data_IF_015416245093
#
_entry.id   IF_015416245093
#
_cell.length_a   1.000
_cell.length_b   1.000
_cell.length_c   1.000
_cell.angle_alpha   90.00
_cell.angle_beta   90.00
_cell.angle_gamma   90.00
#
_symmetry.space_group_name_H-M   'P 1'
#
loop_
_entity.id
_entity.type
_entity.pdbx_description
1 polymer ?
#
# COMPACT_ATOMS: atom_id res chain seq x y z
N UNK A 1 -67.78 -10.39 -58.29
CA UNK A 1 -66.53 -11.05 -57.97
C UNK A 1 -65.71 -9.94 -58.37
N UNK A 2 -65.18 -9.65 -57.41
CA UNK A 2 -64.76 -10.00 -56.50
C UNK A 2 -63.69 -8.50 -56.09
N UNK A 3 -64.02 -7.93 -54.58
CA UNK A 3 -63.28 -7.07 -53.73
C UNK A 3 -61.91 -7.46 -53.39
N UNK A 4 -60.86 -6.84 -53.39
CA UNK A 4 -59.45 -6.73 -52.74
C UNK A 4 -59.08 -6.17 -52.37
N UNK A 5 -59.49 -5.42 -51.36
CA UNK A 5 -58.49 -4.51 -50.69
C UNK A 5 -58.52 -4.78 -49.13
N UNK A 6 -57.38 -4.41 -48.72
CA UNK A 6 -56.77 -4.31 -47.30
C UNK A 6 -56.77 -5.48 -46.11
N UNK A 7 -55.67 -5.82 -46.21
CA UNK A 7 -55.26 -6.72 -45.14
C UNK A 7 -53.56 -6.19 -44.47
N UNK A 8 -53.87 -4.82 -44.13
CA UNK A 8 -52.48 -4.18 -43.48
C UNK A 8 -51.79 -5.30 -42.17
N UNK A 9 -50.87 -6.33 -42.65
CA UNK A 9 -49.93 -6.51 -41.72
C UNK A 9 -49.72 -6.01 -40.69
N UNK A 10 -50.28 -5.87 -39.18
CA UNK A 10 -49.98 -4.81 -37.93
C UNK A 10 -48.81 -6.31 -37.33
N UNK A 11 -47.61 -5.57 -37.73
CA UNK A 11 -46.52 -6.00 -37.00
C UNK A 11 -46.75 -5.91 -35.41
N UNK A 12 -46.63 -6.35 -34.32
CA UNK A 12 -46.93 -5.67 -32.92
C UNK A 12 -45.51 -5.33 -32.66
N UNK A 13 -45.15 -4.08 -32.90
CA UNK A 13 -44.12 -3.54 -32.44
C UNK A 13 -43.75 -3.58 -31.11
N UNK A 14 -44.06 -4.70 -30.56
CA UNK A 14 -43.82 -3.99 -28.45
C UNK A 14 -43.18 -3.47 -27.96
N UNK A 15 -43.59 -2.15 -27.28
CA UNK A 15 -42.61 -1.54 -26.75
C UNK A 15 -41.24 -2.15 -25.78
N UNK A 16 -41.56 -3.22 -25.30
CA UNK A 16 -40.98 -4.13 -24.66
C UNK A 16 -39.67 -4.90 -25.40
N UNK A 17 -39.68 -4.84 -26.91
CA UNK A 17 -38.99 -5.37 -27.63
C UNK A 17 -37.91 -4.30 -27.97
N UNK A 18 -38.37 -3.07 -28.52
CA UNK A 18 -37.36 -1.99 -28.80
C UNK A 18 -36.84 -1.76 -26.84
N UNK A 19 -37.24 -1.51 -26.05
CA UNK A 19 -36.47 -1.15 -24.74
C UNK A 19 -35.51 -2.14 -24.47
N UNK A 20 -35.63 -3.53 -24.60
CA UNK A 20 -34.64 -4.73 -24.27
C UNK A 20 -33.43 -4.36 -25.18
N UNK A 21 -33.51 -4.13 -26.28
CA UNK A 21 -32.41 -3.64 -27.16
C UNK A 21 -31.88 -2.97 -26.98
N UNK A 22 -32.79 -1.82 -26.78
CA UNK A 22 -31.68 -0.53 -26.26
C UNK A 22 -31.36 -0.43 -24.73
N UNK A 23 -31.50 -1.02 -24.08
CA UNK A 23 -31.22 -1.48 -22.90
C UNK A 23 -29.72 -2.46 -22.75
N UNK A 24 -29.53 -3.20 -23.64
CA UNK A 24 -28.78 -4.56 -24.37
C UNK A 24 -27.84 -3.77 -25.43
N UNK A 25 -28.07 -2.66 -25.93
CA UNK A 25 -26.88 -1.76 -26.61
C UNK A 25 -26.17 -0.97 -25.82
N UNK A 26 -26.65 -0.23 -24.21
CA UNK A 26 -26.63 0.62 -23.25
C UNK A 26 -25.35 -0.87 -22.17
N UNK A 27 -25.64 -1.75 -22.00
CA UNK A 27 -25.05 -2.61 -21.11
C UNK A 27 -23.81 -3.01 -22.31
N UNK A 28 -23.71 -3.19 -23.37
CA UNK A 28 -22.48 -3.69 -24.18
C UNK A 28 -21.67 -2.39 -24.35
N UNK A 29 -22.12 -1.57 -24.96
CA UNK A 29 -21.50 0.09 -24.87
C UNK A 29 -20.27 0.16 -23.41
N UNK A 30 -21.02 0.09 -22.23
CA UNK A 30 -20.85 -0.12 -21.06
C UNK A 30 -19.78 -0.82 -20.81
N UNK A 31 -19.73 -2.23 -20.83
CA UNK A 31 -18.93 -3.77 -21.03
C UNK A 31 -17.70 -2.90 -21.92
N UNK A 32 -17.54 -2.72 -22.85
CA UNK A 32 -16.45 -2.21 -23.60
C UNK A 32 -15.92 -0.78 -23.81
N UNK A 33 -16.38 0.38 -23.15
CA UNK A 33 -15.81 1.14 -21.87
C UNK A 33 -14.48 0.36 -20.79
N UNK A 34 -15.71 -0.02 -19.82
CA UNK A 34 -15.21 -1.23 -18.83
C UNK A 34 -14.39 -2.03 -19.69
N UNK A 35 -13.72 -3.04 -20.49
CA UNK A 35 -13.11 -3.48 -20.88
C UNK A 35 -11.51 -3.07 -21.70
N UNK A 36 -12.18 -1.82 -22.40
CA UNK A 36 -10.91 -0.99 -23.00
C UNK A 36 -10.31 -0.17 -21.34
N UNK A 37 -11.35 0.17 -20.43
CA UNK A 37 -10.58 0.61 -18.82
C UNK A 37 -9.45 -0.26 -18.41
N UNK A 38 -9.91 -0.99 -18.13
CA UNK A 38 -9.33 -2.93 -17.63
C UNK A 38 -7.66 -2.96 -18.79
N UNK A 39 -7.90 -3.15 -19.72
CA UNK A 39 -6.58 -2.61 -20.20
C UNK A 39 -5.55 -1.87 -20.38
N UNK A 40 -6.17 -0.69 -20.64
CA UNK A 40 -5.39 0.45 -20.28
C UNK A 40 -4.33 0.77 -18.78
N UNK A 41 -5.11 -0.12 -17.60
CA UNK A 41 -4.74 0.13 -16.23
C UNK A 41 -3.99 -0.59 -16.36
N UNK A 42 -4.41 -2.66 -16.94
CA UNK A 42 -3.20 -3.68 -16.61
C UNK A 42 -1.77 -3.05 -17.57
N UNK A 43 -1.86 -2.09 -19.11
CA UNK A 43 -1.00 -1.66 -19.48
C UNK A 43 -0.06 -0.78 -18.69
N UNK A 44 -0.65 0.41 -18.17
CA UNK A 44 0.05 1.25 -16.92
C UNK A 44 0.71 0.27 -15.85
N UNK A 45 -0.28 -0.46 -14.85
CA UNK A 45 0.75 -1.58 -14.32
C UNK A 45 1.92 -2.46 -14.33
N UNK A 46 1.92 -2.82 -15.74
CA UNK A 46 2.88 -3.84 -16.31
C UNK A 46 3.91 -2.63 -16.82
N UNK A 47 3.96 -1.40 -17.31
CA UNK A 47 4.81 -0.24 -17.23
C UNK A 47 5.39 -0.09 -16.09
N UNK A 48 4.44 0.12 -14.58
CA UNK A 48 4.90 0.35 -13.83
C UNK A 48 6.45 -0.65 -13.01
N UNK A 49 5.49 -1.79 -13.10
CA UNK A 49 6.59 -2.78 -12.97
C UNK A 49 7.75 -2.99 -13.84
N UNK A 50 7.73 -2.93 -14.87
CA UNK A 50 9.36 -2.99 -15.82
C UNK A 50 10.02 -1.68 -15.41
N UNK A 51 9.36 -0.51 -14.69
CA UNK A 51 9.75 0.86 -14.23
C UNK A 51 10.47 0.52 -12.94
N UNK A 52 9.78 0.15 -12.35
CA UNK A 52 10.34 -0.50 -10.52
C UNK A 52 11.59 -1.08 -10.88
N UNK A 53 11.27 -2.30 -11.67
CA UNK A 53 12.39 -3.65 -12.02
C UNK A 53 13.46 -2.78 -12.81
N UNK A 54 13.82 -1.88 -13.50
CA UNK A 54 15.02 -0.93 -13.97
C UNK A 54 15.26 0.24 -13.11
N UNK A 55 14.51 0.67 -12.29
CA UNK A 55 15.21 1.33 -11.10
C UNK A 55 15.40 0.75 -10.46
N UNK A 56 15.61 -0.40 -9.25
CA UNK A 56 15.88 -1.57 -8.62
C UNK A 56 17.24 -1.71 -9.01
N UNK A 57 17.17 -2.34 -10.53
CA UNK A 57 18.86 -2.59 -11.05
C UNK A 57 19.45 -1.55 -11.77
N UNK A 58 19.53 -0.02 -11.52
CA UNK A 58 19.96 0.84 -12.33
C UNK A 58 20.75 1.95 -10.49
N UNK A 59 20.08 1.75 -9.22
CA UNK A 59 20.22 1.56 -7.95
C UNK A 59 21.29 0.78 -7.59
N UNK A 60 21.11 -0.28 -7.97
CA UNK A 60 22.38 -1.88 -7.67
C UNK A 60 23.52 -1.60 -8.77
N UNK A 61 23.29 -1.04 -9.56
CA UNK A 61 24.13 -0.91 -10.95
C UNK A 61 24.83 0.33 -10.24
N UNK A 62 24.53 1.92 -10.26
CA UNK A 62 24.83 3.07 -9.56
C UNK A 62 25.68 3.00 -8.24
N UNK A 63 25.65 2.37 -7.45
CA UNK A 63 25.88 2.24 -5.90
C UNK A 63 25.81 3.54 -5.25
N UNK A 64 24.58 3.72 -5.31
CA UNK A 64 23.94 4.92 -4.23
C UNK A 64 23.78 4.54 -3.29
N UNK A 65 24.79 4.34 -2.71
CA UNK A 65 24.55 4.29 -1.02
C UNK A 65 23.82 4.90 -0.10
N UNK A 66 22.73 6.16 -0.46
CA UNK A 66 22.18 7.13 0.08
C UNK A 66 20.93 6.79 -0.15
N UNK A 67 20.39 5.54 -0.74
CA UNK A 67 18.95 5.31 -1.26
C UNK A 67 18.81 3.76 -0.77
N UNK A 68 17.94 2.94 0.74
CA UNK A 68 17.70 2.06 0.55
C UNK A 68 16.56 1.29 -0.83
N UNK A 69 17.11 0.56 -1.48
CA UNK A 69 16.02 -0.21 -2.46
C UNK A 69 14.97 -0.22 -2.28
N UNK A 70 14.00 -0.26 -1.34
CA UNK A 70 12.74 -0.16 -1.09
C UNK A 70 12.58 1.73 -0.69
N UNK A 71 13.32 2.29 -0.41
CA UNK A 71 12.96 4.00 -0.57
C UNK A 71 12.95 4.43 -2.41
N UNK A 72 13.76 3.77 -3.00
CA UNK A 72 13.45 3.85 -4.75
C UNK A 72 12.45 3.28 -4.98
N UNK A 73 11.81 2.13 -4.56
CA UNK A 73 10.59 1.35 -4.97
C UNK A 73 9.61 2.13 -5.04
N UNK A 74 9.61 2.73 -3.53
CA UNK A 74 8.37 3.89 -3.00
C UNK A 74 8.52 4.83 -3.67
N UNK A 75 9.64 5.78 -3.97
CA UNK A 75 9.56 6.79 -4.72
C UNK A 75 8.80 6.83 -6.33
N UNK A 76 9.12 5.80 -6.44
CA UNK A 76 8.68 5.30 -8.44
C UNK A 76 7.02 4.89 -7.94
N UNK A 77 7.11 4.13 -7.09
CA UNK A 77 5.09 4.03 -6.71
C UNK A 77 4.65 5.48 -6.62
N UNK A 78 4.95 6.35 -5.72
CA UNK A 78 4.45 7.63 -5.70
C UNK A 78 3.91 8.39 -6.89
N UNK A 79 5.32 8.51 -7.68
CA UNK A 79 5.62 8.88 -8.90
C UNK A 79 4.71 8.66 -9.94
N UNK A 80 4.91 7.20 -9.86
CA UNK A 80 3.56 6.61 -10.79
C UNK A 80 2.50 6.86 -10.88
N UNK A 81 1.99 6.53 -9.65
CA UNK A 81 0.89 6.80 -8.86
C UNK A 81 0.26 8.05 -8.94
N UNK A 82 1.43 9.21 -8.78
CA UNK A 82 0.90 10.22 -8.88
C UNK A 82 0.53 10.59 -10.70
N UNK A 83 1.46 10.28 -11.52
CA UNK A 83 0.71 10.45 -12.63
C UNK A 83 -0.37 9.78 -13.42
N UNK A 84 -0.62 9.01 -12.95
CA UNK A 84 -1.83 7.37 -13.44
C UNK A 84 -3.06 8.65 -12.73
N UNK A 85 -2.97 9.09 -11.10
CA UNK A 85 -4.26 10.08 -10.97
C UNK A 85 -4.41 11.62 -11.51
N UNK A 86 -3.16 11.80 -12.41
CA UNK A 86 -3.17 12.97 -12.79
C UNK A 86 -3.85 12.08 -14.96
N UNK A 87 -3.50 11.54 -14.78
CA UNK A 87 -4.00 11.49 -16.42
C UNK A 87 -5.50 10.22 -16.45
N UNK A 88 -5.54 9.47 -15.42
CA UNK A 88 -6.79 8.58 -15.48
C UNK A 88 -8.12 9.32 -15.04
N UNK A 89 -8.05 10.06 -13.79
CA UNK A 89 -9.17 10.28 -13.25
C UNK A 89 -9.19 10.02 -11.47
N UNK A 90 -9.58 10.23 -10.76
CA UNK A 90 -9.60 9.61 -9.30
C UNK A 90 -10.64 8.52 -8.66
N UNK A 91 -11.74 8.19 -9.92
CA UNK A 91 -12.91 7.69 -10.05
C UNK A 91 -12.55 5.99 -10.18
N UNK A 92 -11.57 5.54 -11.19
CA UNK A 92 -11.02 4.47 -11.48
C UNK A 92 -10.22 3.37 -11.12
N UNK A 93 -9.40 4.11 -9.49
CA UNK A 93 -8.06 3.61 -9.19
C UNK A 93 -8.09 2.39 -8.48
N UNK A 94 -9.28 1.76 -8.23
CA UNK A 94 -9.49 0.48 -7.93
C UNK A 94 -8.51 -0.62 -7.93
N UNK A 95 -8.02 -1.29 -9.27
CA UNK A 95 -7.26 -1.69 -9.86
C UNK A 95 -5.87 -1.39 -9.44
N UNK A 96 -5.69 -0.44 -8.95
CA UNK A 96 -3.82 -0.26 -8.58
C UNK A 96 -4.25 -0.15 -6.92
N UNK A 97 -5.68 -0.56 -6.55
CA UNK A 97 -5.56 -0.22 -4.76
C UNK A 97 -5.06 -1.82 -4.24
N UNK A 98 -3.94 -1.59 -3.66
CA UNK A 98 -3.17 -3.00 -2.66
C UNK A 98 -3.70 -3.30 -1.93
N UNK A 99 -4.20 -5.48 -1.77
CA UNK A 99 -5.18 -5.98 -0.81
C UNK A 99 -4.32 -6.42 0.37
N UNK A 100 -4.72 -5.53 1.63
CA UNK A 100 -3.34 -5.62 2.93
C UNK A 100 -3.60 -7.29 2.79
N UNK A 101 -4.12 -8.28 2.90
CA UNK A 101 -4.89 -9.32 3.46
C UNK A 101 -3.79 -10.14 2.62
N UNK A 102 -3.35 -10.16 1.69
CA UNK A 102 -2.20 -10.33 0.58
C UNK A 102 -0.54 -10.11 0.99
N UNK A 103 -0.65 -8.94 1.37
CA UNK A 103 0.60 -8.54 2.32
C UNK A 103 0.43 -9.20 3.47
N UNK A 104 -0.37 -9.30 4.55
CA UNK A 104 -0.08 -9.77 5.78
C UNK A 104 -0.18 -11.37 6.04
N UNK A 105 -1.24 -11.89 5.19
CA UNK A 105 -0.91 -13.44 5.12
C UNK A 105 -0.09 -14.15 4.19
N UNK A 106 0.51 -13.62 2.85
CA UNK A 106 0.85 -14.27 2.07
C UNK A 106 2.54 -13.51 2.12
N UNK A 107 2.89 -12.72 1.81
CA UNK A 107 3.98 -11.67 2.38
C UNK A 107 4.76 -12.00 3.18
N UNK A 108 4.35 -11.32 3.82
CA UNK A 108 4.68 -11.07 5.83
C UNK A 108 5.49 -12.64 5.99
N UNK A 109 4.62 -13.76 6.21
CA UNK A 109 5.52 -15.01 7.07
C UNK A 109 6.67 -15.59 6.39
N UNK A 110 6.64 -15.58 5.14
CA UNK A 110 7.99 -15.87 4.26
C UNK A 110 9.22 -15.13 4.63
N UNK A 111 8.74 -13.70 4.82
CA UNK A 111 9.95 -13.12 4.74
C UNK A 111 10.34 -12.66 6.55
N UNK A 112 9.34 -12.95 7.20
CA UNK A 112 9.47 -12.72 8.63
C UNK A 112 9.99 -14.31 9.39
N UNK A 113 9.91 -15.22 8.20
CA UNK A 113 10.50 -16.76 8.61
C UNK A 113 12.14 -16.86 7.92
N UNK A 114 12.57 -16.02 6.75
CA UNK A 114 13.62 -15.88 6.68
C UNK A 114 14.31 -15.38 7.27
N UNK A 115 13.74 -14.13 8.09
CA UNK A 115 14.75 -12.86 8.98
C UNK A 115 15.07 -14.09 10.11
N UNK A 116 13.90 -14.62 10.45
CA UNK A 116 13.91 -15.12 12.04
C UNK A 116 14.93 -16.16 12.06
N UNK A 117 15.07 -16.89 10.89
CA UNK A 117 15.92 -18.16 10.32
C UNK A 117 17.50 -17.58 10.51
N UNK A 118 17.46 -16.53 9.98
CA UNK A 118 18.89 -15.70 9.78
C UNK A 118 19.50 -15.43 11.12
N UNK A 119 18.77 -15.02 12.03
CA UNK A 119 18.74 -14.60 13.50
C UNK A 119 19.92 -15.39 14.08
N UNK A 120 21.06 -14.82 14.99
CA UNK A 120 21.55 -15.69 15.85
C UNK A 120 20.41 -15.28 17.14
N UNK A 121 20.21 -16.82 17.30
CA UNK A 121 19.21 -17.40 18.64
C UNK A 121 19.85 -17.02 19.86
N UNK A 122 21.55 -17.28 19.96
CA UNK A 122 21.64 -17.19 21.24
C UNK A 122 21.98 -15.94 21.94
N UNK A 123 22.23 -14.81 20.90
CA UNK A 123 22.18 -13.32 20.73
C UNK A 123 21.17 -12.55 21.33
N UNK A 124 19.97 -13.05 20.79
CA UNK A 124 18.56 -12.61 20.54
C UNK A 124 18.00 -12.94 22.11
N UNK A 125 18.38 -14.19 22.11
CA UNK A 125 17.35 -14.37 23.90
C UNK A 125 18.07 -14.15 25.30
N UNK A 126 19.27 -14.21 24.87
CA UNK A 126 20.90 -13.18 26.05
C UNK A 126 20.25 -11.58 25.97
N UNK A 127 19.44 -11.05 24.88
CA UNK A 127 19.17 -9.64 24.97
C UNK A 127 17.84 -9.63 25.16
N UNK A 128 16.95 -10.37 24.83
CA UNK A 128 15.52 -10.30 25.24
C UNK A 128 14.80 -9.06 25.73
N UNK A 129 15.53 -8.83 27.33
CA UNK A 129 15.21 -7.56 28.40
C UNK A 129 15.42 -6.23 27.35
N UNK A 130 16.28 -6.38 26.63
CA UNK A 130 16.88 -4.93 26.08
C UNK A 130 15.77 -4.89 24.72
N UNK A 131 15.70 -5.95 23.69
CA UNK A 131 14.53 -5.59 23.23
C UNK A 131 13.34 -5.56 23.71
N UNK A 132 12.61 -5.92 24.77
CA UNK A 132 11.25 -6.05 25.09
C UNK A 132 11.58 -4.01 25.57
N UNK A 133 12.10 -3.84 26.41
CA UNK A 133 12.52 -2.34 26.65
C UNK A 133 12.41 -1.20 25.31
N UNK A 134 13.11 -1.57 24.26
CA UNK A 134 13.17 -0.45 23.10
C UNK A 134 11.84 -0.61 22.81
N UNK A 135 11.21 -1.74 22.20
CA UNK A 135 9.99 -2.33 22.15
C UNK A 135 8.90 -1.54 22.63
N UNK A 136 8.70 -1.11 23.88
CA UNK A 136 7.94 -0.89 24.83
C UNK A 136 7.92 0.69 24.95
N UNK A 137 9.20 0.67 25.70
CA UNK A 137 9.45 2.38 25.83
C UNK A 137 9.95 3.28 24.50
N UNK A 138 10.61 3.09 23.46
CA UNK A 138 10.59 3.37 22.42
C UNK A 138 9.21 3.43 21.56
N UNK A 139 8.37 2.51 21.40
CA UNK A 139 7.20 2.64 21.27
C UNK A 139 6.60 3.78 21.64
N UNK A 140 6.40 3.67 22.88
CA UNK A 140 5.28 5.05 23.60
C UNK A 140 6.46 6.37 23.70
N UNK A 141 7.24 6.77 23.68
CA UNK A 141 8.23 7.46 23.50
C UNK A 141 8.00 8.71 21.88
N UNK A 142 8.21 7.20 20.87
CA UNK A 142 8.46 7.94 19.74
C UNK A 142 6.60 8.31 19.29
N UNK A 143 5.26 7.71 20.21
CA UNK A 143 3.95 7.78 19.65
C UNK A 143 3.92 9.05 20.51
N UNK A 144 4.13 9.08 21.74
CA UNK A 144 4.34 10.71 22.62
C UNK A 144 4.59 11.82 21.51
N UNK A 145 5.95 11.49 21.26
CA UNK A 145 6.92 12.58 20.43
C UNK A 145 6.54 13.01 19.00
N UNK A 146 6.13 11.89 18.38
CA UNK A 146 5.57 12.31 16.98
C UNK A 146 3.92 12.85 17.26
N UNK A 147 3.12 12.70 18.09
CA UNK A 147 2.00 12.78 18.26
C UNK A 147 1.23 14.49 18.46
N UNK A 148 2.67 14.48 19.88
CA UNK A 148 2.87 15.95 20.14
C UNK A 148 3.53 17.23 18.93
N UNK A 149 4.34 16.44 18.19
CA UNK A 149 5.02 17.27 16.96
C UNK A 149 3.44 17.59 16.30
N UNK A 150 3.03 16.61 16.00
CA UNK A 150 2.19 17.13 14.93
C UNK A 150 0.88 17.85 15.40
N UNK A 151 0.36 17.61 17.09
CA UNK A 151 -0.53 18.20 17.45
C UNK A 151 0.29 19.80 17.42
N UNK A 152 1.40 20.14 17.64
CA UNK A 152 2.03 21.58 17.49
C UNK A 152 1.76 22.11 16.34
N UNK A 153 2.28 21.22 15.18
CA UNK A 153 2.20 21.03 13.55
C UNK A 153 0.62 21.94 13.30
N UNK A 154 -0.45 21.09 13.70
CA UNK A 154 -1.62 21.35 13.49
C UNK A 154 -2.04 22.92 14.09
N UNK A 155 -1.61 23.46 15.50
CA UNK A 155 -1.68 24.32 15.67
C UNK A 155 -0.82 25.96 14.85
N UNK A 156 0.23 25.61 14.51
CA UNK A 156 0.65 26.65 13.34
C UNK A 156 -0.29 26.75 12.41
N UNK A 157 -1.02 25.76 11.94
CA UNK A 157 -1.87 25.59 10.78
C UNK A 157 -1.26 24.86 9.49
N UNK A 158 0.08 24.19 9.93
CA UNK A 158 0.51 23.28 8.77
C UNK A 158 -0.08 21.79 8.90
N UNK A 159 -0.51 21.60 9.24
CA UNK A 159 -1.36 19.99 9.40
C UNK A 159 -2.91 20.19 9.61
N UNK A 160 -3.79 20.12 8.54
CA UNK A 160 -5.10 19.93 9.18
C UNK A 160 -5.85 18.73 9.75
N UNK A 161 -5.72 18.97 10.97
CA UNK A 161 -5.86 17.69 12.29
C UNK A 161 -6.69 18.44 13.13
N UNK A 162 -7.55 18.43 14.07
CA UNK A 162 -8.04 18.72 15.02
C UNK A 162 -7.03 19.59 15.82
N UNK A 163 -6.92 20.50 16.11
CA UNK A 163 -6.06 21.44 16.66
C UNK A 163 -6.83 21.64 18.68
N UNK A 164 -7.74 21.53 18.84
CA UNK A 164 -8.36 21.25 19.92
C UNK A 164 -8.22 19.92 20.80
N UNK A 165 -8.47 18.93 20.16
CA UNK A 165 -8.01 17.97 20.53
C UNK A 165 -6.62 17.13 20.39
N UNK A 166 -5.45 16.40 21.32
CA UNK A 166 -4.71 16.01 20.52
C UNK A 166 -4.00 14.32 20.50
N UNK A 167 -6.05 13.56 20.79
CA UNK A 167 -6.40 12.64 20.32
C UNK A 167 -5.89 12.05 19.00
N UNK A 168 -6.48 12.89 17.95
CA UNK A 168 -6.39 12.33 17.12
C UNK A 168 -4.75 12.25 16.00
N UNK A 169 -4.26 13.40 16.83
CA UNK A 169 -2.55 13.65 16.67
C UNK A 169 -1.92 12.39 17.37
N UNK A 170 -2.37 11.76 18.55
CA UNK A 170 -1.59 10.22 19.25
C UNK A 170 -1.93 9.52 18.36
N UNK A 171 -3.15 9.58 18.30
CA UNK A 171 -3.43 8.11 17.32
C UNK A 171 -2.27 8.29 15.95
N UNK A 172 -2.22 9.15 15.28
CA UNK A 172 -0.98 9.35 14.19
C UNK A 172 -0.16 8.89 14.76
N UNK A 173 0.49 9.51 15.79
CA UNK A 173 1.97 9.63 16.30
C UNK A 173 1.84 7.61 16.43
N UNK A 174 0.92 7.34 17.28
CA UNK A 174 0.84 5.53 17.43
C UNK A 174 0.84 4.66 15.97
N UNK A 175 0.36 5.02 14.98
CA UNK A 175 0.69 4.74 13.91
C UNK A 175 1.75 4.48 13.60
N UNK A 176 2.29 5.53 13.38
CA UNK A 176 3.48 5.59 12.72
C UNK A 176 4.32 5.30 13.48
N UNK A 177 4.88 5.04 14.91
CA UNK A 177 5.58 4.48 15.82
C UNK A 177 5.75 3.15 15.35
N UNK A 178 4.93 2.30 14.96
CA UNK A 178 5.26 0.87 14.36
C UNK A 178 6.45 0.97 13.05
N UNK A 179 7.52 0.26 13.55
CA UNK A 179 8.69 0.05 12.60
C UNK A 179 8.50 -1.13 11.70
N UNK A 180 8.96 -0.95 10.44
CA UNK A 180 8.92 -2.29 9.31
C UNK A 180 9.68 -3.06 9.43
N UNK A 181 10.08 -4.11 10.11
CA UNK A 181 11.05 -4.79 10.09
C UNK A 181 11.73 -5.45 8.27
N UNK A 182 11.11 -5.48 6.87
CA UNK A 182 11.67 -5.42 6.28
C UNK A 182 12.57 -4.61 5.39
N UNK A 183 12.14 -3.75 5.71
CA UNK A 183 12.40 -2.44 5.10
C UNK A 183 14.02 -1.89 5.74
N UNK A 184 13.95 -2.17 7.34
CA UNK A 184 15.59 -1.86 8.12
C UNK A 184 16.28 -3.06 8.25
N UNK A 185 16.02 -4.37 7.40
CA UNK A 185 16.96 -5.17 7.53
C UNK A 185 17.22 -5.47 6.45
N UNK A 186 16.63 -4.81 5.61
CA UNK A 186 16.82 -5.12 3.68
C UNK A 186 18.11 -4.22 3.62
N UNK A 187 18.59 -2.99 4.49
CA UNK A 187 19.17 -2.29 4.57
C UNK A 187 20.92 -3.13 5.06
N UNK A 188 20.37 -3.51 6.56
CA UNK A 188 21.21 -4.05 7.43
C UNK A 188 21.93 -5.46 7.02
N UNK A 189 20.96 -6.16 6.03
CA UNK A 189 21.37 -7.58 5.74
C UNK A 189 22.19 -7.49 4.68
N UNK A 190 22.82 -5.73 4.54
CA UNK A 190 23.85 -6.15 3.12
C UNK A 190 25.27 -6.14 3.54
N UNK A 191 25.85 -7.26 2.76
CA UNK A 191 27.12 -7.64 3.08
C UNK A 191 27.85 -6.53 3.00
N UNK A 192 28.07 -5.10 2.53
CA UNK A 192 28.61 -4.45 2.46
C UNK A 192 28.82 -3.69 3.83
N UNK A 193 27.95 -3.54 4.52
CA UNK A 193 27.21 -3.08 5.87
C UNK A 193 28.33 -3.76 7.22
N UNK A 194 28.61 -5.08 7.14
CA UNK A 194 28.99 -5.78 7.91
C UNK A 194 28.24 -5.35 9.59
N UNK A 195 27.04 -5.14 9.28
CA UNK A 195 26.61 -5.29 10.65
C UNK A 195 26.34 -6.06 11.38
N UNK A 196 26.77 -5.57 12.84
CA UNK A 196 27.16 -6.47 14.36
C UNK A 196 25.44 -7.51 14.57
N UNK A 197 25.66 -9.02 14.76
CA UNK A 197 24.74 -9.86 14.77
C UNK A 197 23.45 -9.76 15.85
N UNK A 198 24.25 -8.61 16.71
CA UNK A 198 23.98 -8.21 17.97
C UNK A 198 22.61 -6.85 17.60
N UNK A 199 22.83 -6.02 16.80
CA UNK A 199 22.31 -5.23 16.47
C UNK A 199 21.31 -5.38 15.57
N UNK A 200 21.42 -6.55 14.08
CA UNK A 200 20.37 -7.22 13.92
C UNK A 200 19.29 -7.75 14.67
N UNK A 201 19.72 -8.69 15.48
CA UNK A 201 18.41 -9.08 16.72
C UNK A 201 17.70 -8.29 17.45
N UNK A 202 18.53 -7.10 18.29
CA UNK A 202 17.62 -5.87 18.74
C UNK A 202 16.29 -5.14 18.20
N UNK A 203 16.94 -4.79 16.65
CA UNK A 203 16.36 -4.05 15.86
C UNK A 203 15.17 -5.22 15.07
N UNK A 204 15.21 -6.28 14.79
CA UNK A 204 14.46 -7.06 13.95
C UNK A 204 13.44 -7.59 15.68
N UNK A 205 13.96 -7.64 16.67
CA UNK A 205 12.94 -7.88 17.55
C UNK A 205 12.37 -6.77 18.16
N UNK A 206 12.99 -5.52 18.26
CA UNK A 206 11.88 -4.09 18.52
C UNK A 206 11.41 -4.46 17.82
N UNK A 207 11.34 -4.39 15.88
CA UNK A 207 10.44 -4.18 14.91
C UNK A 207 9.12 -5.12 15.26
N UNK A 208 9.43 -6.45 15.54
CA UNK A 208 8.24 -7.47 15.46
C UNK A 208 7.54 -7.07 17.09
N UNK A 209 7.87 -6.85 18.20
CA UNK A 209 7.38 -6.51 19.17
C UNK A 209 6.42 -5.07 19.32
N UNK A 210 7.14 -4.33 18.28
CA UNK A 210 6.45 -2.93 18.70
C UNK A 210 5.50 -2.70 17.98
N UNK A 211 5.01 -3.54 17.19
CA UNK A 211 4.00 -3.63 16.16
C UNK A 211 2.36 -3.92 17.45
N UNK A 212 2.76 -4.85 18.11
CA UNK A 212 1.57 -5.39 19.11
C UNK A 212 1.52 -3.97 20.12
N UNK A 213 2.41 -3.12 20.33
CA UNK A 213 2.50 -2.40 21.57
C UNK A 213 1.52 -0.97 20.44
N UNK A 214 1.96 -0.42 19.16
CA UNK A 214 1.35 0.16 18.57
C UNK A 214 -0.18 0.06 18.35
N UNK A 215 -0.83 -1.32 18.22
CA UNK A 215 -1.64 -1.45 18.12
C UNK A 215 -2.62 -1.47 19.54
N UNK A 216 -1.99 -1.85 20.39
CA UNK A 216 -2.53 -1.60 21.67
C UNK A 216 -2.54 -0.21 22.10
N UNK A 217 -1.63 1.10 21.84
CA UNK A 217 -1.96 2.11 22.02
C UNK A 217 -2.82 2.90 21.02
N UNK A 218 -3.27 2.16 19.45
CA UNK A 218 -4.06 2.72 18.86
C UNK A 218 -5.70 2.12 19.03
N UNK A 219 -5.70 1.35 19.90
CA UNK A 219 -6.91 0.59 20.00
C UNK A 219 -7.80 1.14 21.24
#
# INVERSE_FOLDING_TARGET
MTSTVDQATEFPASNSTIVNITESFIEAEKAEEEHEFDAQAAFTLNVTIIGCLLLAYLVKRFKVYSLPESAGALLVGVLVGGMARLTVGAQNLDLFEFQPEVFFFFLLPPIMFEAGYSLDRKGFVANIGAIILYAFFGTIVSTFTVGYLCFYAAKIGLVNIDSENPMEALIFGALISAVDPVATLSIMGNEDLHVDPLLYSLVFGESVLNDAIAISLFK
#
